data_IF_750407927780
#
_entry.id   IF_750407927780
#
_cell.length_a   1.000
_cell.length_b   1.000
_cell.length_c   1.000
_cell.angle_alpha   90.00
_cell.angle_beta   90.00
_cell.angle_gamma   90.00
#
_symmetry.space_group_name_H-M   'P 1'
#
loop_
_entity.id
_entity.type
_entity.pdbx_description
1 polymer ?
#
# COMPACT_ATOMS: atom_id res chain seq x y z
N UNK A 1 27.76 21.88 12.32
CA UNK A 1 27.25 20.41 11.83
C UNK A 1 25.57 20.54 11.30
N UNK A 2 25.27 19.63 10.55
CA UNK A 2 24.03 19.26 9.75
C UNK A 2 23.07 18.31 10.80
N UNK A 3 21.70 18.17 11.03
CA UNK A 3 20.97 17.77 12.00
C UNK A 3 19.80 17.61 11.30
N UNK A 4 19.21 16.54 10.53
CA UNK A 4 18.10 16.05 9.79
C UNK A 4 16.64 15.47 10.85
N UNK A 5 15.83 16.55 11.44
CA UNK A 5 14.67 15.98 12.51
C UNK A 5 13.12 16.03 11.17
N UNK A 6 12.59 15.52 12.09
CA UNK A 6 11.34 14.59 11.40
C UNK A 6 10.58 16.33 11.10
N UNK A 7 10.32 17.49 11.66
CA UNK A 7 9.92 18.97 11.15
C UNK A 7 10.38 19.36 10.38
N UNK A 8 11.91 19.64 9.59
CA UNK A 8 13.01 20.28 8.96
C UNK A 8 14.80 19.35 9.25
N UNK A 9 15.20 20.70 8.76
CA UNK A 9 16.80 20.56 9.09
C UNK A 9 17.19 21.97 10.00
N UNK A 10 17.84 21.46 10.57
CA UNK A 10 18.91 22.56 11.64
C UNK A 10 20.42 22.15 11.07
N UNK A 11 21.01 23.35 11.30
CA UNK A 11 22.00 23.56 10.99
C UNK A 11 22.77 24.44 11.61
N UNK A 12 23.66 24.22 12.80
CA UNK A 12 24.61 24.51 13.37
C UNK A 12 25.47 25.03 13.63
N UNK A 13 26.02 26.54 13.73
CA UNK A 13 27.86 27.09 13.45
C UNK A 13 28.08 27.97 14.55
N UNK A 14 29.10 27.38 15.49
CA UNK A 14 29.64 28.56 16.15
C UNK A 14 30.21 29.21 15.83
N UNK A 15 30.87 30.69 16.01
CA UNK A 15 31.54 31.63 15.64
C UNK A 15 31.26 32.58 17.33
N UNK A 16 32.71 32.82 17.28
CA UNK A 16 33.43 33.71 18.40
C UNK A 16 32.43 33.94 19.39
N UNK A 17 31.81 33.32 20.21
CA UNK A 17 30.72 33.54 21.08
C UNK A 17 29.33 33.64 20.87
N UNK A 18 28.96 33.13 19.66
CA UNK A 18 27.46 33.31 19.08
C UNK A 18 27.37 32.06 18.15
N UNK A 19 26.15 31.24 18.75
CA UNK A 19 25.76 30.42 18.16
C UNK A 19 24.52 30.40 16.77
N UNK A 20 25.46 30.37 15.93
CA UNK A 20 24.14 30.55 14.71
C UNK A 20 23.47 29.24 14.46
N UNK A 21 22.16 29.04 14.64
CA UNK A 21 21.19 28.21 14.17
C UNK A 21 20.29 28.52 13.12
N UNK A 22 20.61 27.75 12.04
CA UNK A 22 19.69 28.06 10.68
C UNK A 22 18.53 27.01 10.56
N UNK A 23 17.35 27.37 10.70
CA UNK A 23 15.81 26.07 10.71
C UNK A 23 15.60 26.35 9.09
N UNK A 24 15.71 25.17 8.62
CA UNK A 24 14.63 24.96 7.23
C UNK A 24 13.65 24.22 7.39
N UNK A 25 12.28 24.77 6.86
CA UNK A 25 11.19 23.50 6.87
C UNK A 25 10.25 23.89 5.92
N UNK A 26 9.42 22.94 5.37
CA UNK A 26 8.53 23.42 4.02
C UNK A 26 7.20 24.10 4.38
N UNK A 27 6.64 24.25 5.57
CA UNK A 27 5.82 24.56 6.43
C UNK A 27 6.24 25.51 7.36
N UNK A 28 5.13 27.04 7.32
CA UNK A 28 5.45 27.81 8.51
C UNK A 28 4.91 27.35 9.56
N UNK A 29 4.11 26.75 10.00
CA UNK A 29 3.46 25.97 11.00
C UNK A 29 4.53 25.35 12.00
N UNK A 30 5.27 24.22 11.51
CA UNK A 30 6.29 22.94 11.29
C UNK A 30 7.85 23.90 11.64
N UNK A 31 7.94 25.02 10.85
CA UNK A 31 8.80 25.87 11.28
C UNK A 31 8.91 26.23 12.90
N UNK A 32 7.61 27.14 12.87
CA UNK A 32 7.53 27.48 14.14
C UNK A 32 7.57 26.40 15.31
N UNK A 33 7.37 25.10 15.33
CA UNK A 33 7.05 24.02 16.21
C UNK A 33 9.03 23.55 16.13
N UNK A 34 9.48 23.71 14.93
CA UNK A 34 11.15 23.35 14.78
C UNK A 34 11.78 24.74 15.65
N UNK A 35 11.46 25.71 15.70
CA UNK A 35 12.18 26.76 16.22
C UNK A 35 11.75 26.59 17.59
N UNK A 36 10.68 26.59 17.96
CA UNK A 36 10.15 25.84 19.80
C UNK A 36 11.51 24.59 20.07
N UNK A 37 11.34 23.66 19.58
CA UNK A 37 11.58 22.64 20.10
C UNK A 37 13.69 22.97 20.50
N UNK A 38 14.61 23.43 19.25
CA UNK A 38 15.48 23.78 19.21
C UNK A 38 15.58 24.71 20.01
N UNK A 39 14.42 25.83 20.58
CA UNK A 39 14.98 26.92 22.20
C UNK A 39 15.24 26.52 22.93
N UNK A 40 13.98 25.39 23.40
CA UNK A 40 13.90 24.78 24.07
C UNK A 40 14.98 23.42 24.44
N UNK A 41 15.62 23.20 23.67
CA UNK A 41 16.76 22.51 23.54
C UNK A 41 18.57 23.29 23.89
N UNK A 42 18.59 24.51 23.58
CA UNK A 42 19.57 25.20 23.59
C UNK A 42 19.38 25.34 25.35
N UNK A 43 17.85 26.55 25.75
CA UNK A 43 17.96 26.31 27.04
C UNK A 43 18.48 25.67 27.81
N UNK A 44 17.87 24.78 27.52
CA UNK A 44 18.29 23.12 28.81
C UNK A 44 19.85 23.18 28.72
N UNK A 45 20.29 23.09 27.33
CA UNK A 45 22.26 23.46 27.64
C UNK A 45 23.11 24.19 28.15
N UNK A 46 22.01 25.20 28.09
CA UNK A 46 22.75 26.80 28.84
C UNK A 46 22.37 26.75 30.37
N UNK A 47 21.81 25.90 30.62
CA UNK A 47 21.46 25.46 32.07
C UNK A 47 21.37 27.15 33.05
N UNK A 48 21.97 28.01 33.91
CA UNK A 48 21.22 28.97 34.43
C UNK A 48 22.18 30.23 33.75
N UNK A 49 22.85 29.69 32.57
CA UNK A 49 23.37 31.04 31.65
C UNK A 49 22.13 31.69 31.03
N UNK A 50 22.09 33.01 30.72
CA UNK A 50 21.08 33.59 30.26
C UNK A 50 20.96 33.96 28.65
N UNK A 51 20.45 32.88 28.05
CA UNK A 51 20.67 32.58 26.56
C UNK A 51 19.49 33.53 25.82
N UNK A 52 20.14 34.84 24.96
CA UNK A 52 19.53 35.62 24.30
C UNK A 52 18.91 34.94 22.88
N UNK A 53 18.13 34.12 22.52
CA UNK A 53 17.50 33.89 21.25
C UNK A 53 17.51 34.75 20.34
N UNK A 54 17.61 35.36 19.48
CA UNK A 54 16.90 35.96 18.17
C UNK A 54 16.46 35.74 17.15
N UNK A 55 15.40 35.39 16.48
CA UNK A 55 15.00 34.65 15.63
C UNK A 55 15.06 36.24 14.11
N UNK A 56 15.75 35.58 13.14
CA UNK A 56 15.94 36.62 11.91
C UNK A 56 15.04 35.58 11.09
N UNK A 57 13.89 36.14 9.82
CA UNK A 57 13.60 35.70 9.16
C UNK A 57 14.39 36.29 8.10
N UNK A 58 15.10 35.23 7.39
CA UNK A 58 15.32 35.81 5.65
C UNK A 58 14.53 36.13 5.04
N UNK A 59 13.95 37.26 4.43
CA UNK A 59 12.71 37.95 3.91
C UNK A 59 13.25 37.10 2.35
N UNK A 60 13.05 36.04 1.44
CA UNK A 60 13.17 35.81 0.38
C UNK A 60 14.16 34.80 -0.10
N UNK A 61 14.54 33.98 0.95
CA UNK A 61 14.49 32.58 -0.18
C UNK A 61 13.21 32.16 -0.48
N UNK A 62 12.76 32.28 -1.61
CA UNK A 62 11.34 31.40 -2.06
C UNK A 62 12.10 30.23 -2.03
N UNK A 63 11.38 29.27 -1.55
CA UNK A 63 11.39 27.78 -0.86
C UNK A 63 12.23 27.71 -2.22
N UNK A 64 13.29 26.67 -2.30
CA UNK A 64 13.97 26.43 -3.73
C UNK A 64 12.67 25.19 -4.20
N UNK A 65 11.72 25.58 -5.30
CA UNK A 65 11.02 24.73 -5.93
C UNK A 65 11.52 23.82 -5.72
N UNK A 66 10.92 22.58 -4.56
CA UNK A 66 10.89 21.40 -4.39
C UNK A 66 10.55 20.78 -5.90
N UNK A 67 11.33 20.05 -6.47
CA UNK A 67 11.80 19.39 -7.53
C UNK A 67 10.18 18.73 -7.57
N UNK A 68 9.34 19.01 -8.21
CA UNK A 68 7.63 18.85 -8.72
C UNK A 68 7.23 17.12 -8.12
N UNK A 69 7.11 16.93 -7.19
CA UNK A 69 6.89 15.58 -6.23
C UNK A 69 6.14 14.57 -6.86
N UNK A 70 6.71 13.79 -8.25
CA UNK A 70 6.14 13.08 -8.83
C UNK A 70 4.80 12.13 -8.29
N UNK A 71 4.25 12.89 -8.67
CA UNK A 71 2.75 12.16 -8.20
C UNK A 71 2.60 10.85 -8.38
N UNK A 72 3.00 10.68 -9.57
CA UNK A 72 2.78 8.84 -10.40
C UNK A 72 3.44 8.10 -9.50
N UNK A 73 4.28 8.41 -8.21
CA UNK A 73 5.68 7.45 -7.56
C UNK A 73 5.27 8.17 -6.34
N UNK A 74 5.83 6.47 -5.40
CA UNK A 74 5.54 6.65 -3.97
C UNK A 74 6.74 7.92 -3.45
N UNK A 75 6.30 8.07 -2.09
CA UNK A 75 6.80 8.93 -1.45
C UNK A 75 6.70 8.60 0.07
N UNK A 76 7.11 8.91 0.91
CA UNK A 76 7.78 8.67 2.43
C UNK A 76 6.09 8.98 3.08
N UNK A 77 5.42 10.37 2.57
CA UNK A 77 4.37 10.88 3.13
C UNK A 77 3.18 9.82 2.26
N UNK A 78 2.92 9.38 1.39
CA UNK A 78 1.78 8.67 0.50
C UNK A 78 2.33 8.03 -0.30
N UNK A 79 1.42 6.82 -1.29
CA UNK A 79 1.46 6.11 -2.05
C UNK A 79 1.18 7.44 -3.23
N UNK A 80 1.81 6.78 -4.49
CA UNK A 80 1.69 7.41 -5.50
C UNK A 80 0.48 6.99 -6.41
N UNK A 81 -0.14 7.70 -7.13
CA UNK A 81 -1.17 7.32 -8.52
C UNK A 81 -1.31 6.18 -9.18
N UNK A 82 0.04 5.63 -9.07
CA UNK A 82 0.18 4.26 -9.84
C UNK A 82 0.04 3.14 -8.83
N UNK A 83 0.63 3.46 -7.71
CA UNK A 83 0.27 2.46 -6.72
C UNK A 83 -1.36 2.12 -6.34
N UNK A 84 -2.07 4.07 -5.88
CA UNK A 84 -3.93 3.87 -5.82
C UNK A 84 -4.44 3.22 -7.28
N UNK A 85 -3.86 3.33 -7.91
CA UNK A 85 -5.05 2.98 -9.10
C UNK A 85 -4.71 1.19 -9.64
N UNK A 86 -3.42 0.83 -9.40
CA UNK A 86 -3.47 -0.83 -8.93
C UNK A 86 -4.17 -1.64 -8.06
N UNK A 87 -3.96 -0.82 -6.62
CA UNK A 87 -5.14 -1.18 -5.09
C UNK A 87 -6.60 -0.97 -5.80
N UNK A 88 -7.06 0.12 -6.22
CA UNK A 88 -8.42 0.26 -6.15
C UNK A 88 -8.66 -0.61 -7.63
N UNK A 89 -8.53 -0.74 -8.77
CA UNK A 89 -8.50 -1.75 -9.69
C UNK A 89 -8.66 -2.97 -9.14
N UNK A 90 -7.74 -3.68 -8.37
CA UNK A 90 -7.44 -4.66 -8.04
C UNK A 90 -8.63 -4.92 -7.02
N UNK A 91 -8.82 -4.06 -6.23
CA UNK A 91 -9.78 -4.37 -5.39
C UNK A 91 -11.59 -4.71 -5.74
N UNK A 92 -11.56 -3.74 -6.52
CA UNK A 92 -13.14 -3.78 -7.25
C UNK A 92 -12.81 -5.13 -8.40
N UNK A 93 -12.28 -5.43 -8.53
CA UNK A 93 -11.87 -6.91 -9.40
C UNK A 93 -11.85 -8.15 -8.81
N UNK A 94 -11.26 -8.27 -7.33
CA UNK A 94 -10.93 -8.89 -6.47
C UNK A 94 -13.06 -9.12 -5.70
N UNK A 95 -13.48 -7.59 -5.36
CA UNK A 95 -14.82 -7.93 -5.22
C UNK A 95 -15.85 -8.43 -6.42
N UNK A 96 -15.40 -8.63 -7.41
CA UNK A 96 -16.28 -8.94 -8.12
C UNK A 96 -16.11 -10.55 -8.47
N UNK A 97 -14.53 -10.74 -8.41
CA UNK A 97 -14.26 -12.58 -8.14
C UNK A 97 -15.44 -13.22 -6.85
N UNK A 98 -15.15 -12.26 -5.74
CA UNK A 98 -16.50 -12.89 -4.51
C UNK A 98 -17.45 -13.35 -4.64
N UNK A 99 -18.19 -12.49 -6.04
CA UNK A 99 -19.66 -12.86 -6.71
C UNK A 99 -19.94 -14.27 -7.17
N UNK A 100 -18.57 -14.98 -7.21
CA UNK A 100 -18.20 -16.54 -7.63
C UNK A 100 -19.25 -17.29 -6.45
N UNK A 101 -19.38 -16.52 -4.85
CA UNK A 101 -19.64 -17.79 -3.69
C UNK A 101 -20.90 -17.16 -3.75
N UNK A 102 -21.82 -16.71 -4.57
CA UNK A 102 -23.29 -16.17 -5.00
C UNK A 102 -23.79 -17.69 -5.27
N UNK A 103 -23.01 -18.23 -6.35
CA UNK A 103 -23.80 -19.68 -6.75
C UNK A 103 -23.97 -20.61 -5.83
N UNK A 104 -23.28 -20.52 -4.63
CA UNK A 104 -23.67 -21.54 -3.65
C UNK A 104 -24.74 -21.25 -3.01
N UNK A 105 -25.55 -19.86 -3.36
CA UNK A 105 -27.05 -19.57 -3.11
C UNK A 105 -28.04 -20.13 -4.38
N UNK A 106 -28.68 -20.68 -4.74
CA UNK A 106 -29.84 -20.64 -5.61
C UNK A 106 -29.44 -21.21 -6.63
N UNK A 107 -28.10 -21.96 -6.69
CA UNK A 107 -27.30 -22.90 -7.94
C UNK A 107 -27.14 -22.07 -8.97
N UNK A 108 -26.58 -20.85 -8.65
CA UNK A 108 -26.61 -19.71 -10.04
C UNK A 108 -27.96 -19.44 -10.75
N UNK A 109 -29.06 -19.77 -10.43
CA UNK A 109 -30.34 -19.26 -10.99
C UNK A 109 -31.06 -18.16 -10.75
N UNK A 110 -29.69 -16.80 -10.05
CA UNK A 110 -29.86 -15.38 -10.02
C UNK A 110 -29.40 -15.01 -10.88
N UNK A 111 -29.87 -13.32 -11.21
CA UNK A 111 -29.28 -12.63 -12.70
C UNK A 111 -27.42 -12.45 -12.17
N UNK A 112 -27.17 -12.35 -11.21
CA UNK A 112 -25.94 -12.37 -10.76
C UNK A 112 -25.12 -13.61 -11.07
N UNK A 113 -25.51 -14.57 -10.88
CA UNK A 113 -24.81 -16.20 -11.65
C UNK A 113 -25.03 -15.88 -13.12
N UNK A 114 -25.94 -15.69 -13.56
CA UNK A 114 -26.64 -15.56 -15.02
C UNK A 114 -25.09 -14.44 -15.71
N UNK A 115 -25.47 -13.75 -15.23
CA UNK A 115 -24.21 -12.63 -16.04
C UNK A 115 -23.05 -11.92 -15.79
N UNK A 116 -22.74 -11.71 -14.57
CA UNK A 116 -21.33 -11.54 -13.65
C UNK A 116 -20.40 -12.57 -13.53
N UNK A 117 -20.96 -13.46 -13.03
CA UNK A 117 -20.16 -15.03 -12.37
C UNK A 117 -19.29 -15.67 -13.83
N UNK A 118 -20.06 -15.79 -15.09
CA UNK A 118 -19.31 -16.36 -16.07
C UNK A 118 -17.97 -15.49 -16.42
N UNK A 119 -18.19 -14.53 -15.94
CA UNK A 119 -16.56 -13.16 -16.07
C UNK A 119 -15.61 -14.15 -15.22
N UNK A 120 -16.07 -14.58 -14.45
CA UNK A 120 -14.72 -15.36 -13.40
C UNK A 120 -13.48 -15.53 -13.99
N UNK A 121 -13.50 -16.53 -14.66
CA UNK A 121 -12.15 -17.07 -15.67
C UNK A 121 -11.28 -15.99 -16.65
N UNK A 122 -12.14 -15.29 -17.14
CA UNK A 122 -11.33 -14.35 -17.60
C UNK A 122 -10.97 -13.17 -16.66
N UNK A 123 -11.64 -12.60 -15.80
CA UNK A 123 -11.24 -11.68 -14.60
C UNK A 123 -10.33 -12.36 -14.13
N UNK A 124 -10.09 -13.59 -13.56
CA UNK A 124 -8.94 -14.17 -13.01
C UNK A 124 -7.79 -14.07 -13.34
N UNK A 125 -7.71 -14.47 -14.82
CA UNK A 125 -6.46 -14.12 -15.62
C UNK A 125 -6.01 -12.78 -15.59
N UNK A 126 -6.78 -11.86 -16.06
CA UNK A 126 -6.78 -10.66 -15.90
C UNK A 126 -6.26 -10.06 -14.55
N UNK A 127 -6.57 -10.39 -13.31
CA UNK A 127 -6.38 -10.51 -11.80
C UNK A 127 -4.55 -10.90 -11.67
N UNK A 128 -4.08 -11.74 -12.03
CA UNK A 128 -2.88 -12.67 -12.50
C UNK A 128 -2.12 -11.67 -12.75
N UNK A 129 -2.16 -10.99 -14.44
CA UNK A 129 -1.25 -10.31 -14.89
C UNK A 129 -1.11 -8.61 -13.80
N UNK A 130 -2.47 -8.61 -13.50
CA UNK A 130 -2.54 -7.12 -12.71
C UNK A 130 -1.30 -7.70 -11.35
N UNK A 131 -1.04 -8.37 -10.29
CA UNK A 131 -0.89 -8.72 -9.33
C UNK A 131 0.45 -9.00 -9.97
N UNK A 132 1.19 -9.58 -10.91
CA UNK A 132 2.55 -9.74 -11.35
C UNK A 132 3.13 -8.23 -11.62
N UNK A 133 2.32 -7.12 -12.36
CA UNK A 133 2.30 -6.33 -12.76
C UNK A 133 2.91 -5.33 -11.17
N UNK A 134 1.69 -5.23 -10.25
CA UNK A 134 1.76 -4.35 -8.70
C UNK A 134 3.10 -5.19 -8.13
N UNK A 135 3.34 -6.62 -8.46
CA UNK A 135 4.69 -7.05 -7.42
C UNK A 135 5.42 -6.26 -7.69
N UNK A 136 6.07 -6.37 -9.42
CA UNK A 136 7.16 -5.53 -9.64
C UNK A 136 7.02 -4.14 -9.70
N UNK A 137 5.97 -3.52 -9.75
CA UNK A 137 5.34 -2.01 -9.50
C UNK A 137 5.91 -1.52 -7.82
N UNK A 138 5.92 -2.47 -6.83
CA UNK A 138 5.70 -2.47 -5.56
C UNK A 138 7.28 -2.58 -5.21
N UNK A 139 8.02 -3.72 -5.79
CA UNK A 139 9.04 -3.80 -5.68
C UNK A 139 10.49 -2.75 -5.81
N UNK A 140 9.64 -2.05 -7.09
CA UNK A 140 10.64 -0.52 -7.58
C UNK A 140 10.51 0.16 -6.82
N UNK A 141 9.25 0.52 -6.10
CA UNK A 141 9.20 1.78 -4.65
C UNK A 141 9.61 1.60 -3.26
N UNK A 142 9.82 0.40 -3.07
CA UNK A 142 10.40 -0.02 -1.59
C UNK A 142 10.99 0.77 -0.93
N UNK A 143 12.16 1.80 -1.82
CA UNK A 143 13.10 2.58 -0.83
C UNK A 143 12.36 3.71 -0.33
N UNK A 144 10.96 4.07 -1.32
CA UNK A 144 10.20 5.21 -1.35
C UNK A 144 9.13 5.52 -0.79
N UNK A 145 8.98 4.07 0.28
CA UNK A 145 7.11 3.42 0.54
C UNK A 145 7.54 4.42 1.96
N UNK A 146 6.17 4.58 2.10
CA UNK A 146 5.91 5.17 3.60
C UNK A 146 6.33 4.53 4.63
N UNK A 147 6.50 4.56 5.86
CA UNK A 147 7.57 4.13 6.50
C UNK A 147 6.28 3.67 7.98
N UNK A 148 5.97 1.98 8.36
CA UNK A 148 5.16 1.34 9.19
C UNK A 148 5.60 1.75 10.66
N UNK A 149 4.74 2.01 11.48
CA UNK A 149 4.88 2.06 13.03
C UNK A 149 5.94 0.48 13.16
N UNK A 150 7.27 0.76 13.84
CA UNK A 150 7.98 -0.62 13.99
C UNK A 150 7.42 -1.57 15.12
N UNK A 151 6.60 -1.32 16.21
CA UNK A 151 5.96 -1.93 16.89
C UNK A 151 4.72 -3.28 15.67
N UNK A 152 4.17 -2.42 15.10
CA UNK A 152 3.18 -3.21 14.09
C UNK A 152 3.84 -3.45 12.64
N UNK A 153 4.80 -3.17 12.39
CA UNK A 153 5.03 -3.28 10.70
C UNK A 153 5.79 -4.73 10.27
N UNK A 154 5.94 -5.84 11.20
CA UNK A 154 5.92 -7.19 11.07
C UNK A 154 4.70 -7.79 10.78
N UNK A 155 3.61 -7.32 11.20
CA UNK A 155 2.27 -7.55 11.36
C UNK A 155 1.60 -7.17 9.80
N UNK A 156 1.84 -6.01 9.61
CA UNK A 156 1.21 -5.31 8.29
C UNK A 156 2.31 -5.51 7.09
N UNK A 157 3.78 -6.42 7.31
CA UNK A 157 4.31 -6.91 5.66
C UNK A 157 3.18 -8.41 6.20
N UNK A 158 3.38 -8.98 6.87
CA UNK A 158 3.09 -10.46 7.11
C UNK A 158 1.85 -10.48 6.42
N UNK A 159 0.71 -9.86 6.35
CA UNK A 159 -0.67 -9.32 5.84
C UNK A 159 -0.42 -8.76 4.66
N UNK A 160 0.14 -8.42 3.91
CA UNK A 160 0.32 -8.15 2.74
C UNK A 160 1.18 -8.90 2.30
N UNK A 161 2.21 -9.63 2.90
CA UNK A 161 2.60 -10.88 2.05
C UNK A 161 1.43 -12.02 1.40
N UNK A 162 0.54 -12.04 2.71
CA UNK A 162 -0.28 -13.60 2.79
C UNK A 162 -0.85 -13.01 1.57
N UNK A 163 -1.84 -11.77 1.41
CA UNK A 163 -2.82 -11.08 0.41
C UNK A 163 -1.93 -11.18 -0.97
N UNK A 164 -0.89 -11.27 -0.69
CA UNK A 164 -0.28 -11.40 -2.53
C UNK A 164 0.09 -12.79 -2.85
N UNK A 165 0.56 -13.43 -1.68
CA UNK A 165 0.24 -15.14 -2.04
C UNK A 165 -1.05 -15.49 -2.31
N UNK A 166 -2.20 -15.07 -1.56
CA UNK A 166 -3.66 -15.52 -2.10
C UNK A 166 -3.92 -15.02 -3.33
N UNK A 167 -3.09 -14.10 -3.80
CA UNK A 167 -3.64 -13.34 -5.29
C UNK A 167 -3.20 -14.03 -6.40
N UNK A 168 -1.68 -14.42 -6.04
CA UNK A 168 -1.20 -15.06 -7.21
C UNK A 168 -1.64 -16.69 -7.04
N UNK A 169 -1.58 -17.26 -6.09
CA UNK A 169 -2.11 -19.08 -5.95
C UNK A 169 -3.71 -18.86 -6.31
N UNK A 170 -4.75 -17.77 -6.29
CA UNK A 170 -5.76 -17.94 -6.57
C UNK A 170 -6.43 -18.29 -8.04
N UNK A 171 -5.62 -17.11 -9.21
CA UNK A 171 -5.90 -17.52 -10.49
C UNK A 171 -5.23 -18.93 -10.92
N UNK A 172 -3.80 -19.16 -10.17
CA UNK A 172 -2.91 -20.32 -10.63
C UNK A 172 -3.86 -21.61 -10.43
N UNK A 173 -4.34 -21.82 -9.01
CA UNK A 173 -4.95 -22.66 -8.47
C UNK A 173 -6.09 -23.12 -9.52
N UNK A 174 -7.05 -22.23 -10.11
CA UNK A 174 -8.39 -21.84 -10.79
C UNK A 174 -8.25 -22.46 -12.16
N UNK A 175 -6.48 -22.04 -12.41
CA UNK A 175 -6.68 -22.77 -14.17
C UNK A 175 -5.68 -24.05 -13.74
N UNK A 176 -4.91 -24.58 -12.84
CA UNK A 176 -5.09 -25.53 -12.61
C UNK A 176 -6.23 -26.78 -12.05
N UNK A 177 -7.33 -25.88 -11.28
CA UNK A 177 -8.38 -26.91 -11.59
C UNK A 177 -9.20 -27.09 -13.04
N UNK A 178 -9.25 -26.17 -13.86
CA UNK A 178 -10.07 -26.34 -14.71
C UNK A 178 -9.27 -27.28 -15.91
N UNK A 179 -7.86 -26.90 -16.03
CA UNK A 179 -7.12 -27.88 -17.32
C UNK A 179 -7.47 -29.11 -16.66
N UNK A 180 -6.67 -29.45 -15.04
CA UNK A 180 -6.76 -30.49 -14.51
C UNK A 180 -7.58 -31.57 -14.51
N UNK A 181 -9.27 -30.68 -14.63
CA UNK A 181 -10.57 -31.69 -14.72
C UNK A 181 -11.01 -32.39 -15.77
N UNK A 182 -10.19 -31.69 -17.43
CA UNK A 182 -9.74 -31.58 -18.59
C UNK A 182 -11.27 -30.94 -19.01
N UNK A 183 -11.57 -29.80 -18.46
CA UNK A 183 -12.55 -28.72 -18.86
C UNK A 183 -11.74 -27.66 -19.82
N UNK A 184 -10.74 -27.81 -19.80
CA UNK A 184 -10.07 -26.92 -21.20
C UNK A 184 -10.37 -25.14 -20.02
N UNK A 185 -9.50 -24.77 -21.11
CA UNK A 185 -8.95 -23.03 -20.83
C UNK A 185 -9.90 -21.93 -21.93
N UNK A 186 -11.06 -21.51 -21.29
CA UNK A 186 -11.17 -20.77 -22.23
C UNK A 186 -11.29 -19.19 -21.27
N UNK A 187 -10.77 -17.93 -21.94
CA UNK A 187 -10.65 -16.60 -22.10
C UNK A 187 -11.00 -16.02 -22.71
N UNK A 188 -12.10 -14.94 -21.83
CA UNK A 188 -12.56 -13.77 -23.05
C UNK A 188 -13.34 -14.57 -24.28
N UNK A 189 -13.34 -15.62 -24.37
CA UNK A 189 -14.20 -16.22 -25.77
C UNK A 189 -13.04 -16.99 -26.56
N UNK A 190 -11.97 -16.91 -26.04
CA UNK A 190 -10.94 -17.37 -26.80
C UNK A 190 -10.43 -18.75 -25.99
N UNK A 191 -10.51 -20.14 -26.89
CA UNK A 191 -10.50 -21.47 -26.17
C UNK A 191 -8.79 -21.60 -26.26
N UNK A 192 -7.43 -21.32 -24.96
CA UNK A 192 -6.33 -21.25 -25.04
C UNK A 192 -5.96 -23.00 -24.43
N UNK A 193 -6.72 -23.47 -23.79
CA UNK A 193 -6.49 -24.84 -23.54
C UNK A 193 -7.48 -25.66 -24.19
N UNK A 194 -7.52 -27.03 -24.75
CA UNK A 194 -8.68 -27.53 -25.48
C UNK A 194 -9.02 -28.58 -24.15
N UNK A 195 -10.66 -28.81 -24.26
CA UNK A 195 -10.91 -30.03 -22.96
C UNK A 195 -9.78 -30.87 -23.91
N UNK A 196 -10.19 -31.79 -22.24
CA UNK A 196 -9.55 -33.13 -22.47
C UNK A 196 -9.39 -34.32 -21.14
N UNK A 197 -8.51 -35.17 -21.08
CA UNK A 197 -8.22 -36.29 -20.21
C UNK A 197 -8.15 -35.49 -19.00
N UNK A 198 -8.73 -36.00 -17.69
CA UNK A 198 -8.47 -35.66 -16.48
C UNK A 198 -6.63 -35.53 -15.97
N UNK A 199 -5.86 -34.42 -15.91
CA UNK A 199 -4.59 -34.82 -15.50
C UNK A 199 -4.71 -34.76 -13.58
N UNK A 200 -4.29 -35.84 -13.11
CA UNK A 200 -4.57 -35.66 -11.37
C UNK A 200 -3.96 -35.15 -10.90
N UNK A 201 -2.58 -34.87 -10.79
CA UNK A 201 -1.61 -33.99 -10.44
C UNK A 201 -2.52 -32.78 -10.42
N UNK A 202 -2.72 -32.36 -11.23
CA UNK A 202 -3.52 -30.62 -11.57
C UNK A 202 -4.45 -30.15 -11.23
N UNK A 203 -5.40 -31.15 -10.69
CA UNK A 203 -6.87 -31.64 -10.14
C UNK A 203 -6.28 -31.38 -8.76
N UNK A 204 -5.82 -31.90 -8.61
CA UNK A 204 -5.29 -32.33 -6.86
C UNK A 204 -4.87 -30.58 -6.83
N UNK A 205 -3.89 -30.14 -7.24
CA UNK A 205 -4.04 -28.72 -6.82
C UNK A 205 -4.76 -27.59 -6.97
N UNK A 206 -5.48 -27.81 -8.05
CA UNK A 206 -6.68 -27.00 -8.43
C UNK A 206 -7.31 -27.31 -7.87
N UNK A 207 -7.79 -28.17 -6.87
CA UNK A 207 -8.71 -28.56 -5.63
C UNK A 207 -8.36 -27.51 -4.24
N UNK A 208 -8.12 -26.99 -4.34
CA UNK A 208 -6.77 -25.56 -3.32
C UNK A 208 -7.85 -24.47 -3.50
N UNK A 209 -8.36 -24.22 -5.11
CA UNK A 209 -8.88 -23.21 -5.22
C UNK A 209 -9.82 -22.11 -4.20
N UNK A 210 -10.98 -23.39 -4.14
CA UNK A 210 -11.85 -23.37 -2.68
C UNK A 210 -12.23 -22.94 -1.56
N UNK A 211 -10.92 -23.78 -1.26
CA UNK A 211 -10.62 -23.55 0.29
C UNK A 211 -9.68 -21.81 0.17
N UNK A 212 -8.82 -21.71 -0.80
CA UNK A 212 -7.96 -20.65 -1.25
C UNK A 212 -8.58 -19.37 -1.19
N UNK A 213 -10.08 -19.71 -1.45
CA UNK A 213 -10.78 -18.54 -1.60
C UNK A 213 -11.55 -18.16 0.01
N UNK A 214 -11.99 -18.72 0.25
CA UNK A 214 -12.42 -18.62 2.11
C UNK A 214 -11.21 -17.85 2.50
N UNK A 215 -9.79 -18.36 2.40
CA UNK A 215 -8.86 -17.60 2.93
C UNK A 215 -8.76 -16.49 2.43
N UNK A 216 -8.73 -16.15 1.22
CA UNK A 216 -8.75 -15.04 1.09
C UNK A 216 -9.77 -13.30 1.28
N UNK A 217 -10.98 -14.44 1.49
CA UNK A 217 -11.82 -13.41 1.96
C UNK A 217 -11.95 -13.14 3.65
N UNK A 218 -11.30 -13.93 4.01
CA UNK A 218 -11.02 -14.11 5.83
C UNK A 218 -9.63 -12.75 5.56
N UNK A 219 -8.80 -12.53 4.89
CA UNK A 219 -7.95 -12.16 5.01
C UNK A 219 -8.19 -10.49 4.42
N UNK A 220 -8.84 -10.26 3.69
CA UNK A 220 -9.66 -9.12 2.82
C UNK A 220 -10.73 -8.51 3.85
N UNK A 221 -11.10 -9.08 4.70
CA UNK A 221 -11.80 -8.59 5.80
C UNK A 221 -11.21 -8.05 6.93
N UNK A 222 -10.22 -8.86 7.19
CA UNK A 222 -9.07 -8.26 7.83
C UNK A 222 -8.20 -7.42 7.50
N UNK A 223 -7.79 -7.24 6.25
CA UNK A 223 -7.30 -6.11 5.77
C UNK A 223 -8.16 -4.48 5.78
N UNK A 224 -9.32 -5.08 5.59
CA UNK A 224 -10.42 -3.81 5.73
C UNK A 224 -11.01 -3.19 6.78
N UNK A 225 -11.05 -4.18 7.80
CA UNK A 225 -10.89 -4.34 9.34
C UNK A 225 -10.58 -3.45 10.22
N UNK A 226 -8.71 -4.02 9.80
CA UNK A 226 -7.35 -3.19 10.32
C UNK A 226 -7.40 -1.69 9.34
N UNK A 227 -7.86 -0.96 8.40
CA UNK A 227 -8.06 0.35 7.66
C UNK A 227 -9.06 0.71 8.08
N UNK A 228 -10.53 0.62 8.43
CA UNK A 228 -10.92 1.03 9.42
C UNK A 228 -10.67 1.30 10.82
N UNK A 229 -10.14 0.43 11.26
CA UNK A 229 -9.77 0.55 13.16
C UNK A 229 -8.51 1.77 12.96
N UNK A 230 -7.29 1.61 12.51
CA UNK A 230 -7.11 3.00 11.70
C UNK A 230 -7.56 4.09 11.96
N UNK A 231 -8.57 4.40 11.04
CA UNK A 231 -9.88 5.43 10.24
C UNK A 231 -10.41 5.82 11.81
N UNK A 232 -11.24 5.19 12.55
CA UNK A 232 -12.04 5.38 13.10
C UNK A 232 -11.52 5.31 14.71
N UNK A 233 -11.14 4.69 15.33
CA UNK A 233 -10.16 4.18 16.50
C UNK A 233 -8.83 5.36 16.66
N UNK A 234 -8.34 4.74 16.01
CA UNK A 234 -6.86 5.26 15.65
C UNK A 234 -6.29 6.97 15.40
N UNK A 235 -7.63 7.13 14.57
CA UNK A 235 -7.79 8.60 13.70
C UNK A 235 -6.37 8.45 13.23
N UNK A 236 -5.86 7.97 12.54
CA UNK A 236 -4.34 8.21 12.39
C UNK A 236 -4.62 8.73 10.80
N UNK A 237 -3.46 9.26 10.14
CA UNK A 237 -3.67 9.17 8.47
C UNK A 237 -3.50 7.99 7.73
N UNK A 238 -3.25 6.38 8.01
CA UNK A 238 -2.63 5.46 7.07
C UNK A 238 -3.68 5.20 5.84
N UNK A 239 -5.11 5.76 6.34
CA UNK A 239 -5.92 5.29 5.01
C UNK A 239 -5.90 6.43 4.26
N UNK A 240 -5.59 7.67 4.72
CA UNK A 240 -5.69 8.93 3.53
C UNK A 240 -4.56 8.46 2.76
N UNK A 241 -3.37 7.73 3.12
CA UNK A 241 -2.18 7.71 2.27
C UNK A 241 -2.00 6.85 0.97
N UNK A 242 -3.67 5.94 0.98
CA UNK A 242 -3.96 5.34 0.29
C UNK A 242 -5.16 5.78 -0.87
N UNK A 243 -5.87 6.53 -0.39
CA UNK A 243 -6.61 7.73 -0.90
C UNK A 243 -6.16 8.87 -1.39
#
# INVERSE_FOLDING_TARGET
>A
GDIELPLGRCSLRANEGVLDARLESTDRAQLQQLQKVVADHLARMAGDEPLGIAWQTEAGAEPAAQPAENRALDSRSRYGTVSRVFHWLMALLIVWQFLKLSDRIEEGEHWVGQTLVPWHVSLGAVLLVLVLLRIFWSASQLSRRPLHDPATAWLVKAGHLALYACMVAMPITGVLYLVGNGYGLKVFGQQLVEKGPEIAWAASIGGLHSPLAWLTVLLVLGHIGAALYHRLVKRDDIMQRML
#
